data_IF_281802854853
#
_entry.id   IF_281802854853
#
_cell.length_a   1.000
_cell.length_b   1.000
_cell.length_c   1.000
_cell.angle_alpha   90.00
_cell.angle_beta   90.00
_cell.angle_gamma   90.00
#
_symmetry.space_group_name_H-M   'P 1'
#
loop_
_entity.id
_entity.type
_entity.pdbx_description
1 polymer ?
#
# COMPACT_ATOMS: atom_id res chain seq x y z
N UNK A 1 19.34 8.49 -11.80
CA UNK A 1 20.47 9.13 -11.72
C UNK A 1 20.20 10.37 -11.63
N UNK A 2 20.27 11.41 -10.95
CA UNK A 2 20.46 13.19 -10.42
C UNK A 2 21.95 13.73 -11.31
N UNK A 3 22.58 13.10 -12.22
CA UNK A 3 23.47 13.90 -13.22
C UNK A 3 22.88 14.33 -14.10
N UNK A 4 22.19 15.19 -14.14
CA UNK A 4 21.17 16.30 -14.69
C UNK A 4 20.98 17.26 -14.20
N UNK A 5 20.37 18.54 -14.96
CA UNK A 5 20.32 20.00 -14.88
C UNK A 5 18.92 19.75 -13.80
N UNK A 6 19.02 20.74 -12.42
CA UNK A 6 20.20 21.57 -11.57
C UNK A 6 20.96 20.87 -11.08
N UNK A 7 21.19 19.89 -10.57
CA UNK A 7 21.72 18.72 -10.01
C UNK A 7 22.98 18.58 -10.16
N UNK A 8 23.25 18.17 -11.27
CA UNK A 8 24.83 17.60 -11.99
C UNK A 8 25.57 16.69 -10.98
N UNK A 9 24.83 15.48 -9.93
CA UNK A 9 25.41 15.09 -9.36
C UNK A 9 26.40 13.90 -10.05
N UNK A 10 27.18 14.00 -10.37
CA UNK A 10 28.46 12.94 -11.28
C UNK A 10 29.29 11.88 -10.23
N UNK A 11 27.88 11.76 -9.10
CA UNK A 11 28.88 10.58 -8.47
C UNK A 11 29.28 9.27 -9.57
N UNK A 12 30.28 9.14 -9.63
CA UNK A 12 30.93 7.89 -10.59
C UNK A 12 31.58 7.03 -9.19
N UNK A 13 30.70 5.34 -8.76
CA UNK A 13 31.33 4.28 -7.95
C UNK A 13 32.64 3.62 -8.72
N UNK A 14 32.99 3.81 -9.96
CA UNK A 14 34.27 3.87 -10.86
C UNK A 14 35.51 4.25 -10.47
N UNK A 15 35.47 5.49 -9.83
CA UNK A 15 36.38 5.99 -9.68
C UNK A 15 36.83 6.10 -7.76
N UNK A 16 36.39 5.59 -7.08
CA UNK A 16 36.61 5.06 -5.99
C UNK A 16 36.67 6.39 -4.89
N UNK A 17 35.91 7.22 -4.97
CA UNK A 17 36.26 8.68 -4.08
C UNK A 17 34.98 8.27 -3.17
N UNK A 18 35.80 8.20 -2.16
CA UNK A 18 34.85 8.03 -0.34
C UNK A 18 34.91 8.96 -0.19
N UNK A 19 35.62 9.98 -0.07
CA UNK A 19 35.46 11.41 0.90
C UNK A 19 35.65 12.40 0.10
N UNK A 20 34.56 14.06 -0.20
CA UNK A 20 34.87 14.82 -0.10
C UNK A 20 36.03 15.53 0.41
N UNK A 21 36.66 16.85 0.51
CA UNK A 21 38.07 16.97 1.18
C UNK A 21 37.47 18.41 0.75
N UNK A 22 37.05 19.43 1.15
CA UNK A 22 36.55 21.22 1.04
C UNK A 22 38.21 21.40 1.48
N UNK A 23 38.52 22.16 0.69
CA UNK A 23 39.93 23.38 0.62
C UNK A 23 39.72 24.53 1.35
N UNK A 24 40.33 25.02 2.03
CA UNK A 24 40.14 26.45 2.56
C UNK A 24 40.24 27.28 0.73
N UNK A 25 39.80 28.76 1.33
CA UNK A 25 39.94 29.54 -0.47
C UNK A 25 39.88 28.69 -1.47
N UNK A 26 39.04 27.80 -1.71
CA UNK A 26 38.64 27.44 -2.77
C UNK A 26 36.14 27.29 -2.57
N UNK A 27 35.49 27.66 -3.18
CA UNK A 27 34.02 27.43 -3.50
C UNK A 27 33.54 26.33 -3.18
N UNK A 28 32.73 26.07 -2.27
CA UNK A 28 31.67 24.70 -2.45
C UNK A 28 30.69 24.71 -3.47
N UNK A 29 30.44 23.57 -4.38
CA UNK A 29 29.68 23.50 -5.37
C UNK A 29 28.50 22.62 -4.78
N UNK A 30 27.47 23.55 -4.86
CA UNK A 30 25.93 22.44 -4.46
C UNK A 30 26.49 20.84 -5.45
N UNK A 31 26.66 20.78 -6.37
CA UNK A 31 27.34 18.93 -6.55
C UNK A 31 28.39 18.65 -5.67
N UNK A 32 28.86 19.12 -4.37
CA UNK A 32 30.16 18.55 -3.92
C UNK A 32 29.39 18.27 -2.76
N UNK A 33 27.84 19.13 -2.22
CA UNK A 33 27.78 18.70 -1.19
C UNK A 33 25.86 17.19 -1.38
N UNK A 34 26.05 17.51 -2.96
CA UNK A 34 24.99 16.40 -3.21
C UNK A 34 25.92 14.99 -3.92
N UNK A 35 26.82 14.88 -3.97
CA UNK A 35 27.91 14.13 -4.22
C UNK A 35 28.44 13.05 -2.90
N UNK A 36 28.25 13.95 -1.84
CA UNK A 36 28.85 13.66 -0.37
C UNK A 36 28.03 12.89 0.01
N UNK A 37 26.61 13.03 0.21
CA UNK A 37 25.27 12.15 0.23
C UNK A 37 25.15 11.23 -0.58
N UNK A 38 25.08 11.13 -1.99
CA UNK A 38 25.48 10.15 -3.00
C UNK A 38 26.71 9.07 -2.69
N UNK A 39 27.98 9.65 -1.75
CA UNK A 39 28.99 8.60 -1.65
C UNK A 39 28.43 7.68 -0.54
N UNK A 40 28.04 8.56 0.48
CA UNK A 40 26.93 8.00 2.23
C UNK A 40 25.94 6.98 1.37
N UNK A 41 25.33 7.11 1.01
CA UNK A 41 24.13 6.29 -0.03
C UNK A 41 24.88 5.19 -0.37
N UNK A 42 25.73 5.32 -1.69
CA UNK A 42 26.27 4.34 -2.05
C UNK A 42 27.23 2.91 -0.97
N UNK A 43 27.64 3.72 0.14
CA UNK A 43 27.67 2.89 1.25
C UNK A 43 26.85 2.08 1.76
N UNK A 44 25.71 2.70 2.63
CA UNK A 44 24.73 2.24 2.82
C UNK A 44 23.99 1.02 2.28
N UNK A 45 23.61 1.19 0.72
CA UNK A 45 23.34 0.70 -0.36
C UNK A 45 24.35 -0.53 -0.61
N UNK A 46 25.08 -0.54 -0.69
CA UNK A 46 26.41 -1.79 -0.54
C UNK A 46 26.42 -2.49 0.10
N UNK A 47 26.08 -2.27 1.69
CA UNK A 47 25.71 -2.74 2.87
C UNK A 47 24.22 -3.37 2.70
N UNK A 48 23.77 -2.94 2.51
CA UNK A 48 22.18 -3.45 2.45
C UNK A 48 22.08 -4.56 1.73
N UNK A 49 22.59 -4.47 0.49
CA UNK A 49 22.59 -5.68 -0.54
C UNK A 49 23.55 -6.79 -0.23
N UNK A 50 24.16 -6.70 0.65
CA UNK A 50 24.84 -7.86 1.50
C UNK A 50 23.55 -8.73 2.23
N UNK A 51 23.08 -7.78 2.96
CA UNK A 51 21.86 -8.57 3.71
C UNK A 51 20.99 -8.93 3.63
N UNK A 52 20.34 -7.77 2.56
CA UNK A 52 18.88 -7.90 1.82
C UNK A 52 18.73 -8.04 0.47
N UNK A 53 17.82 -9.11 0.04
CA UNK A 53 17.40 -8.97 -1.47
C UNK A 53 16.62 -7.76 -1.12
N UNK A 54 16.52 -7.00 -2.47
CA UNK A 54 15.30 -6.23 -3.11
C UNK A 54 13.82 -6.86 -2.46
N UNK A 55 12.97 -5.78 -2.23
CA UNK A 55 11.60 -6.30 -1.29
C UNK A 55 11.85 -7.15 0.12
N UNK A 56 13.07 -7.54 0.31
CA UNK A 56 12.86 -7.86 1.78
C UNK A 56 12.11 -6.96 2.67
N UNK A 57 11.70 -7.71 3.54
CA UNK A 57 11.58 -6.52 4.85
C UNK A 57 12.00 -6.94 5.93
N UNK A 58 12.48 -5.77 6.55
CA UNK A 58 13.73 -5.53 7.27
C UNK A 58 12.88 -5.20 8.50
N UNK A 59 11.65 -4.44 8.93
CA UNK A 59 10.90 -4.43 9.95
C UNK A 59 9.27 -4.98 9.25
N UNK A 60 9.18 -6.04 9.93
CA UNK A 60 8.01 -7.08 10.10
C UNK A 60 7.16 -6.37 9.61
N UNK A 61 6.37 -6.37 8.67
CA UNK A 61 4.54 -6.13 8.40
C UNK A 61 3.96 -7.49 7.91
N UNK A 62 3.00 -7.41 8.38
CA UNK A 62 2.39 -8.91 7.60
C UNK A 62 2.16 -8.65 6.08
N UNK A 63 2.02 -10.10 5.24
CA UNK A 63 1.59 -9.57 4.03
C UNK A 63 0.20 -10.75 4.42
N UNK A 64 -1.08 -10.40 3.47
CA UNK A 64 -1.98 -11.30 3.88
C UNK A 64 -3.05 -11.49 2.68
N UNK A 65 -3.11 -12.69 1.73
CA UNK A 65 -3.97 -13.30 0.64
C UNK A 65 -5.16 -13.05 1.40
N UNK A 66 -6.23 -12.95 0.99
CA UNK A 66 -7.50 -12.87 1.39
C UNK A 66 -8.22 -13.22 -0.10
N UNK A 67 -8.77 -14.93 -0.36
CA UNK A 67 -9.38 -15.37 -1.61
C UNK A 67 -11.03 -15.31 -0.69
N UNK A 68 -11.65 -15.10 0.30
CA UNK A 68 -12.81 -14.75 0.50
C UNK A 68 -12.83 -13.82 1.00
N UNK A 69 -12.54 -12.55 0.31
CA UNK A 69 -13.52 -11.51 0.52
C UNK A 69 -14.26 -10.75 -0.16
N UNK A 70 -15.24 -10.89 0.92
CA UNK A 70 -16.92 -10.64 0.67
C UNK A 70 -17.29 -9.94 0.12
N UNK A 71 -17.90 -9.67 -1.30
CA UNK A 71 -18.49 -8.24 -1.69
C UNK A 71 -19.19 -8.42 -1.88
N UNK A 72 -20.05 -6.92 -1.95
CA UNK A 72 -21.89 -6.69 -1.94
C UNK A 72 -22.04 -5.82 -2.54
N UNK A 73 -22.85 -6.27 -3.59
CA UNK A 73 -23.00 -4.85 -4.33
C UNK A 73 -24.52 -3.74 -3.77
N UNK A 74 -24.53 -2.77 -3.96
CA UNK A 74 -25.36 -1.65 -3.67
C UNK A 74 -25.94 -0.73 -4.59
N UNK A 75 -27.47 -0.50 -3.86
CA UNK A 75 -28.11 0.73 -4.77
C UNK A 75 -26.78 2.23 -4.93
N UNK A 76 -26.97 3.25 -5.58
CA UNK A 76 -26.60 4.22 -5.96
C UNK A 76 -26.87 5.19 -5.12
N UNK A 77 -28.34 5.10 -4.54
CA UNK A 77 -28.59 5.63 -3.64
C UNK A 77 -29.66 5.06 -2.75
N UNK A 78 -29.71 5.60 -1.52
CA UNK A 78 -30.57 4.99 -0.32
C UNK A 78 -31.52 6.00 0.28
N UNK A 79 -32.98 5.80 0.19
CA UNK A 79 -34.05 7.01 1.09
C UNK A 79 -33.61 8.48 -0.11
N UNK A 80 -33.66 8.22 -1.00
CA UNK A 80 -33.32 9.58 -1.74
C UNK A 80 -31.65 10.35 -2.20
N UNK A 81 -30.97 9.86 -0.80
CA UNK A 81 -29.77 10.27 -0.76
C UNK A 81 -28.66 9.45 -1.90
N UNK A 82 -27.76 10.00 -2.22
CA UNK A 82 -26.10 9.41 -2.76
C UNK A 82 -25.42 8.69 -1.81
N UNK A 83 -24.91 7.32 -1.77
CA UNK A 83 -24.40 6.65 -1.08
C UNK A 83 -23.31 7.04 -0.92
N UNK A 84 -22.40 7.70 -1.60
CA UNK A 84 -21.13 7.63 -2.25
C UNK A 84 -20.59 8.86 -1.08
N UNK A 85 -21.48 9.52 -0.70
CA UNK A 85 -21.35 11.02 0.44
C UNK A 85 -21.18 10.40 1.63
N UNK A 86 -21.11 9.13 1.46
CA UNK A 86 -20.80 8.88 3.24
C UNK A 86 -20.13 7.81 3.55
N UNK A 87 -19.85 7.08 2.10
CA UNK A 87 -19.24 5.57 2.31
C UNK A 87 -17.75 5.77 3.16
N UNK A 88 -17.26 6.48 2.33
CA UNK A 88 -15.42 7.13 3.39
C UNK A 88 -15.72 6.97 5.23
N UNK A 89 -16.66 8.08 5.60
CA UNK A 89 -17.39 7.49 6.78
C UNK A 89 -17.58 6.17 7.69
N UNK A 90 -18.46 5.50 6.64
CA UNK A 90 -18.48 4.26 7.20
C UNK A 90 -17.28 3.43 7.27
N UNK A 91 -15.98 3.40 6.11
CA UNK A 91 -15.00 2.80 6.38
C UNK A 91 -14.08 3.69 7.73
N UNK A 92 -14.02 4.86 7.69
CA UNK A 92 -13.25 5.47 8.54
C UNK A 92 -13.77 5.23 10.27
N UNK A 93 -14.87 5.11 10.31
CA UNK A 93 -15.67 5.00 11.37
C UNK A 93 -14.42 4.05 12.31
N UNK A 94 -14.94 4.31 13.54
CA UNK A 94 -14.44 3.24 14.98
C UNK A 94 -12.57 3.44 14.92
N UNK A 95 -11.99 4.66 14.28
CA UNK A 95 -10.92 4.72 14.18
C UNK A 95 -10.16 3.35 12.83
N UNK A 96 -10.74 3.73 11.78
CA UNK A 96 -10.74 3.06 10.86
C UNK A 96 -11.07 1.05 10.86
N UNK A 97 -11.82 1.04 11.77
CA UNK A 97 -12.16 -0.16 11.71
C UNK A 97 -13.24 -0.79 11.02
N UNK A 98 -14.03 -0.09 10.35
CA UNK A 98 -15.28 0.06 9.41
C UNK A 98 -16.50 0.01 10.47
N UNK A 99 -17.51 0.22 10.08
CA UNK A 99 -19.17 0.46 10.68
C UNK A 99 -19.41 -1.09 10.49
N UNK A 100 -20.22 -1.50 11.19
CA UNK A 100 -21.17 -2.72 11.60
C UNK A 100 -22.50 -2.51 11.45
N UNK A 101 -22.50 -3.15 10.23
CA UNK A 101 -24.17 -3.31 9.57
C UNK A 101 -24.96 -4.46 10.21
N UNK A 102 -26.33 -4.83 10.08
CA UNK A 102 -27.11 -5.70 9.81
C UNK A 102 -27.74 -5.57 9.06
N UNK A 103 -28.22 -7.06 8.77
CA UNK A 103 -29.01 -7.18 7.40
C UNK A 103 -30.63 -7.10 8.54
N UNK A 104 -31.58 -5.94 7.66
CA UNK A 104 -32.97 -5.98 8.58
C UNK A 104 -33.79 -7.25 8.85
N UNK A 105 -33.62 -8.16 7.51
CA UNK A 105 -34.67 -9.17 7.31
C UNK A 105 -33.98 -10.09 7.80
N UNK A 106 -32.26 -10.16 7.39
CA UNK A 106 -31.58 -11.37 7.95
C UNK A 106 -31.34 -11.93 9.21
N UNK A 107 -30.99 -10.59 9.98
CA UNK A 107 -30.56 -10.38 10.91
C UNK A 107 -28.57 -11.09 10.45
N UNK A 108 -28.50 -10.95 9.39
CA UNK A 108 -26.90 -10.88 9.60
C UNK A 108 -26.19 -9.72 9.80
N UNK A 109 -24.63 -10.37 10.44
CA UNK A 109 -23.73 -8.80 11.20
C UNK A 109 -22.89 -9.10 10.40
N UNK A 110 -22.44 -7.90 9.57
CA UNK A 110 -21.05 -8.12 9.35
C UNK A 110 -20.57 -6.10 9.84
N UNK A 111 -19.30 -6.01 8.99
CA UNK A 111 -18.43 -4.84 9.51
C UNK A 111 -18.12 -4.91 8.06
N UNK A 112 -18.35 -3.52 7.28
CA UNK A 112 -18.03 -2.82 5.91
C UNK A 112 -16.85 -2.39 5.94
N UNK A 113 -15.37 -3.10 5.54
CA UNK A 113 -14.41 -2.64 5.66
C UNK A 113 -13.90 -1.72 4.17
N UNK A 114 -14.42 -1.99 3.03
CA UNK A 114 -13.33 -0.94 1.70
C UNK A 114 -14.75 -1.00 0.69
N UNK A 115 -14.93 -0.39 -0.27
CA UNK A 115 -15.58 -0.30 -1.29
C UNK A 115 -14.91 0.02 -2.67
N UNK A 116 -15.32 0.39 -3.55
CA UNK A 116 -14.98 0.82 -4.72
C UNK A 116 -16.32 1.19 -6.00
N UNK A 117 -15.83 2.57 -6.66
CA UNK A 117 -17.16 3.37 -7.29
C UNK A 117 -16.65 2.41 -8.54
N UNK A 118 -17.86 2.56 -9.46
CA UNK A 118 -17.71 2.44 -10.90
C UNK A 118 -17.48 4.01 -11.28
N UNK A 119 -16.99 4.19 -12.82
CA UNK A 119 -15.78 3.06 -13.26
C UNK A 119 -14.77 2.51 -13.21
N UNK A 120 -14.51 1.32 -12.25
CA UNK A 120 -13.67 0.67 -12.16
C UNK A 120 -13.35 -0.41 -12.76
N UNK A 121 -12.47 -1.17 -13.33
CA UNK A 121 -11.92 -2.22 -14.43
C UNK A 121 -13.23 -3.74 -13.38
N UNK A 122 -13.87 -3.64 -13.99
CA UNK A 122 -14.38 -5.47 -13.52
C UNK A 122 -15.54 -4.85 -12.34
N UNK A 123 -15.73 -3.67 -12.54
CA UNK A 123 -16.99 -3.31 -11.32
C UNK A 123 -18.51 -2.36 -12.00
N UNK A 124 -19.34 -2.97 -12.24
CA UNK A 124 -20.23 -2.50 -12.63
C UNK A 124 -21.53 -1.58 -11.46
N UNK A 125 -21.21 -1.55 -10.44
CA UNK A 125 -21.94 -1.47 -9.59
C UNK A 125 -21.21 -1.00 -7.84
N UNK A 126 -21.81 -0.06 -7.05
CA UNK A 126 -21.13 0.29 -6.32
C UNK A 126 -20.94 -0.64 -5.45
N UNK A 127 -19.77 -1.36 -5.26
CA UNK A 127 -19.37 -2.38 -4.53
C UNK A 127 -18.63 -2.38 -2.94
N UNK A 128 -19.28 -2.64 -1.95
CA UNK A 128 -19.05 -2.57 -0.09
C UNK A 128 -18.33 -4.09 0.17
N UNK A 129 -16.97 -4.08 0.48
CA UNK A 129 -16.77 -5.47 1.21
C UNK A 129 -16.96 -5.56 2.71
N UNK A 130 -17.21 -6.39 2.28
CA UNK A 130 -17.54 -6.85 4.41
C UNK A 130 -17.29 -8.24 4.81
N UNK A 131 -16.83 -7.96 6.10
CA UNK A 131 -16.19 -8.94 7.03
C UNK A 131 -17.35 -9.47 7.41
N UNK A 132 -18.55 -10.74 7.60
CA UNK A 132 -19.12 -11.33 7.96
C UNK A 132 -18.99 -11.32 9.73
N UNK A 133 -19.63 -11.20 10.34
CA UNK A 133 -19.32 -11.47 11.95
C UNK A 133 -20.35 -12.40 12.53
N UNK A 134 -21.36 -11.99 11.95
CA UNK A 134 -22.50 -13.29 12.65
C UNK A 134 -23.43 -13.86 11.81
N UNK A 135 -24.01 -15.30 11.35
CA UNK A 135 -24.62 -15.44 10.46
C UNK A 135 -26.32 -15.34 10.87
N UNK A 136 -27.58 -15.57 9.59
CA UNK A 136 -28.45 -15.40 10.04
C UNK A 136 -29.52 -15.63 11.19
N UNK A 137 -30.05 -14.73 11.13
CA UNK A 137 -31.37 -15.40 12.11
C UNK A 137 -32.02 -17.03 12.60
N UNK A 138 -31.79 -17.72 11.18
CA UNK A 138 -32.01 -19.04 10.72
C UNK A 138 -31.04 -19.95 11.01
N UNK A 139 -29.75 -19.05 11.44
CA UNK A 139 -28.69 -20.07 11.92
C UNK A 139 -27.55 -21.02 10.79
N UNK A 140 -28.00 -20.57 9.18
CA UNK A 140 -27.91 -21.41 8.16
C UNK A 140 -26.99 -19.99 7.11
N UNK A 141 -27.90 -18.84 7.11
CA UNK A 141 -27.22 -18.09 6.17
C UNK A 141 -26.20 -16.97 6.59
N UNK A 142 -24.78 -17.31 5.40
CA UNK A 142 -23.93 -16.27 6.22
C UNK A 142 -23.55 -15.04 5.05
N UNK A 143 -24.33 -14.84 4.48
CA UNK A 143 -24.25 -13.36 3.65
C UNK A 143 -25.68 -12.83 3.46
N UNK A 144 -25.44 -11.75 3.19
CA UNK A 144 -26.76 -11.09 2.62
C UNK A 144 -27.02 -10.79 1.66
N UNK A 145 -28.74 -11.15 1.65
CA UNK A 145 -29.67 -11.48 0.81
C UNK A 145 -30.02 -10.66 -0.59
N UNK A 146 -30.39 -10.70 -1.88
CA UNK A 146 -30.25 -9.70 -2.48
C UNK A 146 -31.71 -8.55 -2.50
N UNK A 147 -31.71 -7.53 -2.16
CA UNK A 147 -32.36 -6.65 -2.38
C UNK A 147 -32.75 -6.01 -0.24
N UNK A 148 -32.25 -6.93 0.15
CA UNK A 148 -31.54 -6.24 1.62
C UNK A 148 -31.12 -4.75 1.73
N UNK A 149 -31.66 -4.46 3.19
CA UNK A 149 -31.73 -3.27 3.57
C UNK A 149 -30.71 -3.55 4.96
N UNK A 150 -29.98 -2.64 4.81
CA UNK A 150 -28.65 -2.92 5.88
C UNK A 150 -29.15 -1.71 6.81
N UNK A 151 -29.05 -1.94 8.27
CA UNK A 151 -29.05 -1.05 9.61
C UNK A 151 -27.54 -0.97 10.39
N UNK A 152 -27.56 0.26 10.71
CA UNK A 152 -26.94 0.33 11.36
C UNK A 152 -26.78 -0.41 13.17
N UNK A 153 -25.80 -1.03 13.33
CA UNK A 153 -25.61 -1.41 14.66
C UNK A 153 -24.48 -0.62 15.52
N UNK A 154 -23.88 0.85 15.06
CA UNK A 154 -23.83 1.70 15.68
C UNK A 154 -23.84 3.00 15.32
N UNK A 155 -23.54 3.89 15.91
CA UNK A 155 -23.61 5.39 15.56
C UNK A 155 -22.85 6.06 14.22
N UNK A 156 -22.84 6.57 12.92
CA UNK A 156 -22.36 6.87 12.01
C UNK A 156 -22.72 8.58 12.05
N UNK A 157 -21.53 9.59 11.71
CA UNK A 157 -21.25 10.55 11.55
C UNK A 157 -20.58 10.94 10.26
N UNK A 158 -21.44 12.03 9.34
CA UNK A 158 -21.07 12.47 8.60
C UNK A 158 -21.55 13.54 8.38
N UNK A 159 -20.54 14.71 7.81
CA UNK A 159 -20.81 16.63 8.13
C UNK A 159 -21.04 17.30 9.21
N UNK A 160 -22.56 16.73 9.10
CA UNK A 160 -23.10 17.76 10.43
C UNK A 160 -24.18 16.54 10.84
N UNK A 161 -24.36 15.15 10.20
CA UNK A 161 -25.54 14.85 10.40
C UNK A 161 -25.04 13.38 10.79
N UNK A 162 -25.82 12.95 11.68
CA UNK A 162 -25.45 11.55 12.55
C UNK A 162 -27.14 10.85 12.54
N UNK A 163 -26.02 9.40 12.08
CA UNK A 163 -26.95 8.52 11.41
C UNK A 163 -27.13 7.75 13.01
N UNK A 164 -28.28 7.05 13.85
CA UNK A 164 -28.09 6.43 15.01
C UNK A 164 -28.15 4.97 14.58
N UNK A 165 -27.74 4.31 15.85
CA UNK A 165 -28.26 2.56 15.82
C UNK A 165 -29.49 2.25 15.24
N UNK A 166 -29.62 1.48 14.72
CA UNK A 166 -31.02 0.86 13.81
C UNK A 166 -31.39 1.68 12.86
N UNK A 167 -30.81 3.08 12.39
CA UNK A 167 -31.18 3.31 11.16
C UNK A 167 -30.75 3.14 10.09
N UNK A 168 -31.54 3.04 8.97
CA UNK A 168 -31.29 2.58 7.60
C UNK A 168 -29.97 3.08 7.18
N UNK A 169 -29.16 2.55 6.64
CA UNK A 169 -28.46 3.01 5.91
C UNK A 169 -27.94 2.80 4.51
N UNK A 170 -28.17 1.40 4.28
CA UNK A 170 -27.97 1.23 2.85
C UNK A 170 -28.93 -0.20 2.11
N UNK A 171 -29.05 -0.03 0.95
CA UNK A 171 -29.82 -0.98 0.05
C UNK A 171 -29.18 -1.67 -0.93
N UNK A 172 -29.23 -3.26 -0.94
CA UNK A 172 -28.63 -4.45 -1.87
C UNK A 172 -29.13 -4.22 -3.00
N UNK A 173 -28.33 -4.62 -4.07
CA UNK A 173 -29.02 -4.61 -5.48
C UNK A 173 -30.02 -5.81 -5.28
N UNK A 174 -31.22 -5.82 -6.01
CA UNK A 174 -32.08 -6.66 -6.38
C UNK A 174 -31.57 -8.35 -6.78
N UNK A 175 -30.68 -8.10 -7.35
CA UNK A 175 -30.08 -9.51 -8.20
C UNK A 175 -28.51 -9.40 -7.57
N UNK A 176 -28.02 -10.98 -7.92
CA UNK A 176 -26.78 -10.94 -7.66
C UNK A 176 -25.75 -10.10 -6.09
N UNK A 177 -26.83 -9.43 -5.22
CA UNK A 177 -25.91 -8.67 -4.92
C UNK A 177 -24.80 -9.19 -3.92
N UNK A 178 -24.52 -10.50 -3.41
CA UNK A 178 -23.53 -10.83 -2.67
C UNK A 178 -22.56 -11.79 -3.80
N UNK A 179 -21.45 -11.80 -3.68
CA UNK A 179 -20.29 -12.58 -4.08
C UNK A 179 -19.18 -12.71 -2.87
N UNK A 180 -18.30 -13.63 -3.51
CA UNK A 180 -17.13 -13.83 -2.84
C UNK A 180 -15.80 -12.80 -4.15
N UNK A 181 -15.18 -11.77 -3.33
CA UNK A 181 -13.88 -11.73 -3.83
C UNK A 181 -12.88 -12.16 -3.90
N UNK A 182 -11.59 -11.37 -4.01
CA UNK A 182 -9.89 -11.40 -3.11
C UNK A 182 -9.68 -10.38 -3.30
N UNK A 183 -8.97 -10.52 -2.25
CA UNK A 183 -7.94 -8.99 -1.75
C UNK A 183 -6.40 -9.49 -1.51
N UNK A 184 -5.20 -8.41 -1.29
CA UNK A 184 -4.31 -8.57 -0.68
C UNK A 184 -4.00 -7.49 0.18
N UNK A 185 -3.32 -7.98 1.34
CA UNK A 185 -3.17 -6.67 2.43
C UNK A 185 -1.68 -7.08 2.37
N UNK A 186 -1.10 -5.54 2.85
CA UNK A 186 0.10 -5.87 3.67
C UNK A 186 -0.05 -4.73 5.05
N UNK A 187 0.75 -5.07 5.65
CA UNK A 187 0.81 -4.24 7.26
C UNK A 187 1.93 -3.39 7.27
N UNK A 188 1.94 -2.03 7.94
CA UNK A 188 2.97 -1.96 8.02
C UNK A 188 4.04 -2.03 8.35
N UNK A 189 5.21 -1.54 7.79
CA UNK A 189 6.64 -1.99 7.80
C UNK A 189 7.72 -1.60 6.68
N UNK A 190 8.66 -1.96 7.29
CA UNK A 190 10.22 -1.22 6.57
C UNK A 190 10.59 -2.10 5.22
N UNK A 191 10.60 -2.13 4.24
CA UNK A 191 11.26 -2.52 3.23
C UNK A 191 12.92 -2.34 2.88
N UNK A 192 13.77 -3.07 2.40
CA UNK A 192 14.74 -2.45 1.62
C UNK A 192 14.46 -2.71 0.18
N UNK A 193 14.33 -1.52 -0.10
CA UNK A 193 14.50 -1.56 -2.25
C UNK A 193 14.54 -0.32 -2.43
N UNK A 194 15.66 -0.50 -3.66
CA UNK A 194 16.62 0.75 -4.22
C UNK A 194 17.47 1.16 -3.70
N UNK A 195 18.36 0.32 -2.91
CA UNK A 195 19.54 0.67 -1.91
C UNK A 195 18.52 1.47 -0.79
N UNK A 196 17.96 1.80 -0.55
CA UNK A 196 16.90 2.46 1.11
C UNK A 196 16.12 1.48 1.48
N UNK A 197 15.92 1.73 3.12
CA UNK A 197 14.56 1.43 3.85
C UNK A 197 13.70 2.30 3.32
N UNK A 198 12.62 1.70 2.96
CA UNK A 198 11.52 2.50 2.45
C UNK A 198 10.41 1.87 3.94
N UNK A 199 9.51 3.18 3.99
CA UNK A 199 8.41 3.06 5.07
C UNK A 199 7.04 2.66 4.30
N UNK A 200 6.98 1.32 4.85
CA UNK A 200 5.21 1.11 3.74
C UNK A 200 4.02 1.05 4.93
N UNK A 201 3.46 2.11 4.51
CA UNK A 201 1.51 2.00 5.36
C UNK A 201 0.92 0.70 5.01
N UNK A 202 0.13 0.58 5.98
CA UNK A 202 -0.48 -0.38 5.64
C UNK A 202 -1.77 0.02 3.96
N UNK A 203 -1.88 -0.94 3.26
CA UNK A 203 -2.06 -1.05 2.43
C UNK A 203 -3.09 -2.49 2.06
N UNK A 204 -3.84 -2.36 1.22
CA UNK A 204 -5.00 -3.22 0.62
C UNK A 204 -5.29 -3.20 -0.83
N UNK A 205 -5.03 -3.98 -1.43
CA UNK A 205 -5.43 -3.62 -3.10
C UNK A 205 -6.56 -5.25 -3.18
N UNK A 206 -7.82 -4.46 -4.28
CA UNK A 206 -8.33 -6.06 -4.39
C UNK A 206 -7.94 -6.45 -5.78
N UNK A 207 -8.01 -7.71 -5.68
CA UNK A 207 -7.49 -8.31 -6.39
C UNK A 207 -8.90 -8.58 -7.67
N UNK A 208 -9.73 -9.45 -7.28
CA UNK A 208 -10.62 -9.31 -8.37
C UNK A 208 -12.20 -9.25 -7.03
N UNK A 209 -13.02 -8.53 -7.64
CA UNK A 209 -14.27 -7.79 -7.03
C UNK A 209 -14.92 -9.11 -6.95
N UNK A 210 -15.65 -9.90 -7.41
CA UNK A 210 -16.46 -10.70 -7.53
C UNK A 210 -15.75 -12.14 -7.85
N UNK A 211 -14.52 -12.35 -7.83
CA UNK A 211 -14.08 -13.81 -7.68
C UNK A 211 -13.34 -14.21 -6.82
N UNK A 212 -13.08 -15.38 -6.24
CA UNK A 212 -12.21 -15.86 -5.55
C UNK A 212 -10.87 -16.61 -6.19
N UNK A 213 -10.68 -16.82 -7.53
CA UNK A 213 -9.97 -17.12 -8.36
C UNK A 213 -9.21 -15.82 -9.51
N UNK A 214 -8.13 -14.90 -8.59
CA UNK A 214 -7.74 -14.31 -9.33
C UNK A 214 -6.49 -15.07 -10.04
N UNK A 215 -5.73 -14.14 -10.75
CA UNK A 215 -4.94 -14.41 -11.90
C UNK A 215 -3.28 -13.34 -11.62
N UNK A 216 -2.93 -13.03 -10.74
CA UNK A 216 -2.16 -11.81 -10.65
C UNK A 216 -0.63 -12.14 -10.30
N UNK A 217 0.23 -11.16 -10.49
CA UNK A 217 1.39 -10.60 -9.85
C UNK A 217 1.16 -9.34 -8.85
N UNK A 218 1.67 -9.40 -7.60
CA UNK A 218 1.05 -8.14 -6.73
C UNK A 218 2.29 -8.00 -5.85
N UNK A 219 3.13 -6.39 -5.88
CA UNK A 219 3.74 -6.20 -5.33
C UNK A 219 3.93 -4.35 -5.02
N UNK A 220 5.29 -4.29 -5.00
CA UNK A 220 5.03 -3.06 -4.72
C UNK A 220 5.90 -2.16 -6.04
N UNK A 221 5.05 -1.23 -6.66
CA UNK A 221 5.64 0.02 -7.78
C UNK A 221 6.23 0.43 -6.73
N UNK A 222 7.28 0.99 -7.21
CA UNK A 222 8.62 1.79 -6.34
C UNK A 222 8.46 3.02 -7.26
N UNK A 223 8.09 4.15 -6.67
CA UNK A 223 8.19 5.77 -7.48
C UNK A 223 9.07 6.75 -6.83
N UNK A 224 9.87 7.20 -7.73
CA UNK A 224 10.83 7.80 -7.47
C UNK A 224 10.68 9.71 -8.19
N UNK A 225 10.50 10.73 -7.06
CA UNK A 225 10.19 11.69 -7.33
C UNK A 225 11.09 12.94 -7.05
N UNK A 226 11.66 13.76 -7.59
CA UNK A 226 11.87 15.12 -6.79
C UNK A 226 10.98 16.31 -6.66
N UNK A 227 11.04 16.41 -5.23
CA UNK A 227 10.04 17.60 -4.72
C UNK A 227 10.61 18.68 -4.03
N UNK A 228 10.12 19.60 -5.06
CA UNK A 228 10.76 21.12 -4.94
C UNK A 228 9.45 22.09 -3.64
N UNK A 229 10.05 22.74 -3.33
CA UNK A 229 9.44 24.32 -2.87
C UNK A 229 7.76 24.12 -2.96
N UNK A 230 7.67 24.22 -4.47
CA UNK A 230 6.63 24.77 -4.72
C UNK A 230 5.36 23.28 -5.22
N UNK A 231 6.30 22.15 -4.57
CA UNK A 231 4.97 21.04 -4.47
C UNK A 231 5.09 20.66 -2.56
N UNK A 232 5.58 21.17 -2.06
CA UNK A 232 5.94 21.17 -0.40
C UNK A 232 6.20 21.79 0.33
N UNK A 233 4.82 22.65 1.02
CA UNK A 233 5.55 24.22 1.35
C UNK A 233 6.19 24.17 2.82
N UNK A 234 6.26 22.68 3.13
CA UNK A 234 7.29 22.58 4.49
C UNK A 234 8.75 22.85 4.34
N UNK A 235 9.67 22.84 2.48
CA UNK A 235 10.78 23.25 1.93
C UNK A 235 10.69 24.52 1.86
N UNK A 236 9.78 25.81 2.14
CA UNK A 236 10.27 27.07 2.28
C UNK A 236 10.99 27.11 3.79
N UNK A 237 11.81 28.23 4.22
CA UNK A 237 12.47 28.28 5.13
C UNK A 237 11.60 28.83 6.02
N UNK A 238 11.66 28.21 7.22
CA UNK A 238 10.70 28.57 8.59
C UNK A 238 11.12 30.03 9.52
N UNK A 239 12.33 30.44 9.45
CA UNK A 239 12.83 31.11 10.30
C UNK A 239 11.90 32.48 10.06
N UNK A 240 11.01 32.53 11.18
CA UNK A 240 10.23 33.93 10.73
C UNK A 240 10.98 35.27 11.68
N UNK A 241 10.97 36.50 10.70
CA UNK A 241 11.63 37.72 11.29
C UNK A 241 12.94 37.90 10.83
N UNK A 242 13.32 36.82 9.73
CA UNK A 242 14.87 37.04 9.15
C UNK A 242 14.36 36.85 7.96
N UNK A 243 15.59 37.34 6.97
CA UNK A 243 15.94 38.22 5.83
C UNK A 243 15.00 37.14 4.45
N UNK A 244 15.28 35.68 4.82
CA UNK A 244 15.28 34.63 4.16
C UNK A 244 14.03 34.00 4.35
N UNK A 245 13.08 34.30 5.52
CA UNK A 245 11.54 33.56 5.85
C UNK A 245 10.85 33.71 4.39
N UNK A 246 10.56 32.31 4.28
CA UNK A 246 9.93 31.86 3.33
C UNK A 246 10.81 31.72 1.90
N UNK A 247 11.86 31.53 1.55
CA UNK A 247 12.76 31.73 0.61
C UNK A 247 12.57 30.06 0.64
N UNK A 248 12.96 29.76 -1.19
CA UNK A 248 12.60 28.48 -1.07
C UNK A 248 13.86 27.51 -0.75
N UNK A 249 14.02 25.94 -0.22
CA UNK A 249 15.06 25.19 0.47
C UNK A 249 15.68 24.58 -1.35
N UNK A 250 16.14 23.72 -0.68
CA UNK A 250 16.30 22.59 -1.52
C UNK A 250 15.46 21.36 -2.26
N UNK A 251 15.68 20.98 -3.33
CA UNK A 251 15.20 19.84 -3.53
C UNK A 251 15.12 18.73 -2.41
N UNK A 252 14.22 17.54 -2.58
CA UNK A 252 14.51 16.44 -2.17
C UNK A 252 13.76 15.24 -2.89
N UNK A 253 14.65 14.59 -3.00
CA UNK A 253 14.36 12.75 -3.73
C UNK A 253 13.44 12.21 -2.82
N UNK A 254 12.77 11.60 -3.43
CA UNK A 254 11.48 11.31 -2.70
C UNK A 254 11.71 9.64 -3.21
N UNK A 255 11.67 8.69 -2.33
CA UNK A 255 10.95 7.15 -2.81
C UNK A 255 9.75 6.77 -1.68
N UNK A 256 8.74 6.50 -3.04
CA UNK A 256 7.27 5.86 -2.14
C UNK A 256 6.87 4.48 -2.97
N UNK A 257 6.00 4.11 -2.18
CA UNK A 257 5.63 2.67 -3.01
C UNK A 257 3.89 3.15 -3.00
N UNK A 258 3.51 1.91 -3.89
CA UNK A 258 2.41 2.16 -4.54
C UNK A 258 1.78 0.23 -4.95
N UNK A 259 1.25 -0.23 -3.34
CA UNK A 259 0.64 -1.41 -3.81
C UNK A 259 -0.42 -2.22 -5.32
N UNK A 260 0.41 -2.64 -5.80
CA UNK A 260 0.21 -2.68 -7.06
C UNK A 260 -0.26 -4.28 -8.00
N UNK A 261 -1.49 -4.33 -8.66
CA UNK A 261 -1.43 -5.88 -9.34
C UNK A 261 -1.26 -5.52 -10.48
N UNK A 262 -0.47 -6.82 -11.61
CA UNK A 262 0.16 -7.08 -12.73
C UNK A 262 -0.30 -8.57 -13.02
N UNK A 263 -0.45 -8.23 -14.74
CA UNK A 263 -0.80 -9.83 -15.22
C UNK A 263 0.05 -10.51 -15.03
N UNK A 264 -0.11 -11.53 -14.99
CA UNK A 264 1.06 -12.73 -15.12
C UNK A 264 2.42 -12.99 -15.96
N UNK A 265 2.10 -11.93 -16.88
CA UNK A 265 2.70 -12.42 -17.99
C UNK A 265 3.81 -10.78 -18.19
N UNK A 266 3.65 -10.37 -17.24
CA UNK A 266 3.83 -9.08 -17.64
C UNK A 266 5.55 -8.75 -16.48
N UNK A 267 6.75 -8.91 -16.93
CA UNK A 267 7.81 -9.14 -16.21
C UNK A 267 9.00 -8.06 -16.56
N UNK A 268 8.67 -7.31 -17.87
CA UNK A 268 9.35 -6.06 -18.23
C UNK A 268 9.60 -5.09 -17.20
N UNK A 269 8.41 -5.08 -16.08
CA UNK A 269 8.88 -3.76 -15.29
C UNK A 269 9.71 -3.68 -14.24
N UNK A 270 10.72 -2.90 -14.51
CA UNK A 270 12.36 -2.74 -13.69
C UNK A 270 11.93 -2.21 -12.46
N UNK A 271 10.59 -1.56 -12.02
CA UNK A 271 10.15 -0.55 -11.09
C UNK A 271 9.19 -1.40 -10.23
N UNK A 272 9.22 -2.35 -10.40
CA UNK A 272 7.89 -3.44 -10.18
C UNK A 272 8.52 -4.33 -8.90
N UNK A 273 8.31 -4.68 -8.00
CA UNK A 273 9.00 -5.81 -7.11
C UNK A 273 7.78 -6.14 -6.03
N UNK A 274 7.93 -7.45 -6.84
CA UNK A 274 6.63 -8.58 -6.26
C UNK A 274 6.57 -9.26 -5.14
N UNK A 275 5.88 -9.23 -4.22
CA UNK A 275 5.78 -9.46 -3.11
C UNK A 275 5.01 -11.27 -3.21
N UNK A 276 3.78 -11.23 -4.12
CA UNK A 276 3.45 -12.29 -3.72
C UNK A 276 3.01 -12.89 -5.41
N UNK A 277 2.55 -14.19 -5.65
CA UNK A 277 1.79 -14.19 -7.09
C UNK A 277 0.83 -15.42 -6.83
N UNK A 278 -0.25 -15.28 -7.92
CA UNK A 278 -1.63 -15.89 -7.17
C UNK A 278 -1.93 -16.52 -9.10
N UNK A 279 -2.55 -17.85 -8.98
CA UNK A 279 -2.66 -18.14 -10.12
C UNK A 279 -3.77 -18.69 -9.96
N UNK A 280 -5.27 -18.74 -10.60
CA UNK A 280 -6.50 -19.29 -10.36
C UNK A 280 -6.86 -19.51 -8.96
N UNK A 281 -6.53 -18.13 -8.54
CA UNK A 281 -6.86 -18.50 -6.88
C UNK A 281 -5.91 -19.17 -5.88
N UNK A 282 -4.92 -19.89 -6.43
CA UNK A 282 -3.76 -20.75 -5.86
C UNK A 282 -2.63 -19.87 -5.39
N UNK A 283 -2.15 -19.58 -4.24
CA UNK A 283 -0.64 -19.09 -4.33
C UNK A 283 0.39 -20.14 -4.89
N UNK A 284 1.29 -19.10 -5.55
CA UNK A 284 2.33 -19.61 -6.44
C UNK A 284 3.44 -19.10 -5.84
N UNK A 285 3.43 -18.22 -5.35
CA UNK A 285 4.84 -17.33 -4.68
C UNK A 285 4.47 -16.49 -3.64
N UNK A 286 4.59 -16.25 -2.58
CA UNK A 286 4.68 -15.61 -1.28
C UNK A 286 6.36 -15.14 -0.84
N UNK A 287 6.36 -14.16 -1.23
CA UNK A 287 7.77 -13.35 -0.42
C UNK A 287 7.69 -13.28 0.68
N UNK A 288 8.01 -14.24 1.49
CA UNK A 288 8.56 -14.65 3.38
C UNK A 288 9.69 -14.82 3.18
N UNK A 289 10.96 -13.78 2.44
CA UNK A 289 11.96 -13.89 2.75
C UNK A 289 12.38 -13.70 4.09
N UNK A 290 12.88 -14.40 4.52
CA UNK A 290 13.90 -13.53 6.13
C UNK A 290 14.62 -12.64 5.97
N UNK A 291 14.46 -11.88 7.06
CA UNK A 291 15.51 -10.72 7.22
C UNK A 291 16.58 -11.06 6.81
N UNK A 292 17.10 -11.81 6.83
CA UNK A 292 18.74 -12.09 6.35
C UNK A 292 18.95 -13.73 5.53
N UNK A 293 17.94 -13.06 4.49
CA UNK A 293 17.89 -14.62 3.47
C UNK A 293 19.22 -14.52 2.98
N UNK A 294 20.03 -13.79 2.66
CA UNK A 294 21.60 -13.13 2.02
C UNK A 294 22.48 -13.98 2.75
N UNK A 295 22.23 -13.55 3.73
CA UNK A 295 23.53 -13.99 5.27
C UNK A 295 23.47 -15.69 5.17
N UNK A 296 22.21 -16.02 4.94
CA UNK A 296 21.47 -17.54 4.89
C UNK A 296 22.21 -18.46 4.16
N UNK A 297 22.11 -17.54 2.85
CA UNK A 297 22.32 -18.21 1.71
C UNK A 297 24.31 -18.29 1.87
N UNK A 298 24.56 -17.22 1.86
CA UNK A 298 25.97 -17.09 1.89
C UNK A 298 26.70 -18.25 3.33
N UNK A 299 26.09 -18.35 4.42
CA UNK A 299 26.47 -19.52 4.69
C UNK A 299 26.05 -20.89 4.47
N UNK A 300 25.04 -21.15 3.90
CA UNK A 300 24.80 -22.30 3.57
C UNK A 300 25.62 -22.73 2.36
N UNK A 301 26.11 -21.70 0.99
CA UNK A 301 27.02 -22.01 0.43
C UNK A 301 28.85 -22.40 1.04
N UNK A 302 29.08 -21.36 1.95
CA UNK A 302 30.46 -21.85 2.94
C UNK A 302 30.51 -23.42 3.41
N UNK A 303 29.44 -22.96 4.47
CA UNK A 303 29.20 -24.90 4.32
C UNK A 303 29.29 -26.09 3.56
N UNK A 304 29.17 -25.84 2.36
CA UNK A 304 29.40 -26.77 1.58
C UNK A 304 30.28 -27.00 1.09
N UNK A 305 30.80 -25.64 0.81
CA UNK A 305 31.85 -25.73 0.20
C UNK A 305 33.32 -26.31 1.41
N UNK A 306 32.47 -26.19 2.71
CA UNK A 306 34.17 -26.56 4.02
C UNK A 306 33.35 -28.26 4.08
N UNK A 307 32.60 -28.97 3.50
CA UNK A 307 31.97 -30.22 4.53
C UNK A 307 31.29 -31.31 3.04
N UNK A 308 31.25 -30.38 2.24
CA UNK A 308 30.86 -30.98 0.58
C UNK A 308 29.47 -31.90 1.39
N UNK A 309 28.43 -31.19 1.94
CA UNK A 309 27.59 -31.99 2.54
C UNK A 309 26.42 -30.99 2.86
N UNK A 310 25.21 -30.40 3.36
CA UNK A 310 24.04 -29.75 3.72
C UNK A 310 22.90 -29.70 4.32
#
# INVERSE_FOLDING_TARGET
>A
NLNINPYYDDFDKAKNFYKILFRPGHPVQARELTGLQSILQNQVESFGKHIFKEGSMVIPGGVEYDASYFSVKINPTHLGIDVSVYLNEIISNNSGKGTRVRGQTSGIVGTIKNFILPPTEGVDEITIFVKYNQSGTDGESVAFPNGEVLILEENLTYGNTTLNTNDTILTLVAENAAATGSAFGVSKGVYFMRGVFVDVPTSLIILEPYSDRPSYRVGFEVLEEVISASDDDSLYDNAKGFTNFAAPGADRFKISVKLAKKSLQDFNDTNFVELFRVRDGETKKLQNTSVYSEIKKYFAKRTFDESGNY
#
